data_IF_726851256499
#
_entry.id   IF_726851256499
#
_cell.length_a   1.000
_cell.length_b   1.000
_cell.length_c   1.000
_cell.angle_alpha   90.00
_cell.angle_beta   90.00
_cell.angle_gamma   90.00
#
_symmetry.space_group_name_H-M   'P 1'
#
loop_
_entity.id
_entity.type
_entity.pdbx_description
1 polymer ?
#
# COMPACT_ATOMS: atom_id res chain seq x y z
N UNK A 1 -64.43 -28.50 28.24
CA UNK A 1 -63.25 -28.74 26.96
C UNK A 1 -62.55 -27.36 26.32
N UNK A 2 -61.81 -26.51 26.61
CA UNK A 2 -60.69 -25.55 26.34
C UNK A 2 -59.52 -26.16 25.33
N UNK A 3 -59.30 -25.43 24.29
CA UNK A 3 -58.07 -26.17 23.51
C UNK A 3 -57.10 -24.93 23.62
N UNK A 4 -56.23 -25.28 24.34
CA UNK A 4 -54.79 -25.12 24.91
C UNK A 4 -54.13 -24.24 23.48
N UNK A 5 -53.82 -23.55 22.77
CA UNK A 5 -53.16 -22.90 22.04
C UNK A 5 -51.52 -23.21 22.45
N UNK A 6 -51.06 -23.06 21.32
CA UNK A 6 -49.33 -23.52 21.46
C UNK A 6 -48.90 -21.89 20.99
N UNK A 7 -47.78 -21.73 21.86
CA UNK A 7 -47.47 -20.26 21.18
C UNK A 7 -45.96 -20.99 20.49
N UNK A 8 -46.45 -20.36 19.03
CA UNK A 8 -45.06 -20.41 18.36
C UNK A 8 -44.14 -19.47 18.64
N UNK A 9 -42.73 -20.57 19.19
CA UNK A 9 -41.57 -19.58 19.25
C UNK A 9 -40.94 -19.22 17.97
N UNK A 10 -40.88 -17.94 17.72
CA UNK A 10 -40.17 -17.37 16.02
C UNK A 10 -38.76 -17.45 16.54
N UNK A 11 -37.69 -18.42 16.11
CA UNK A 11 -36.19 -18.34 16.64
C UNK A 11 -36.38 -16.84 15.37
N UNK A 12 -35.74 -15.54 15.81
CA UNK A 12 -35.09 -14.55 14.96
C UNK A 12 -33.75 -15.25 14.94
N UNK A 13 -33.58 -15.64 14.20
CA UNK A 13 -32.06 -15.68 13.35
C UNK A 13 -31.28 -14.61 12.86
N UNK A 14 -30.48 -14.07 14.04
CA UNK A 14 -29.63 -12.50 14.30
C UNK A 14 -28.46 -12.77 13.13
N UNK A 15 -28.81 -12.37 11.30
CA UNK A 15 -27.79 -12.92 10.58
C UNK A 15 -26.59 -11.92 10.95
N UNK A 16 -25.59 -12.07 11.85
CA UNK A 16 -24.71 -11.21 11.74
C UNK A 16 -23.64 -10.67 10.39
N UNK A 17 -24.31 -10.02 9.78
CA UNK A 17 -23.32 -9.29 8.53
C UNK A 17 -22.19 -8.80 9.46
N UNK A 18 -21.17 -9.59 8.73
CA UNK A 18 -19.98 -9.54 9.28
C UNK A 18 -19.66 -8.13 7.82
N UNK A 19 -19.64 -6.85 8.63
CA UNK A 19 -18.94 -5.80 7.77
C UNK A 19 -17.40 -6.08 7.42
N UNK A 20 -16.92 -6.36 6.58
CA UNK A 20 -15.65 -6.94 6.20
C UNK A 20 -14.87 -5.72 5.76
N UNK A 21 -14.00 -5.27 7.12
CA UNK A 21 -12.94 -4.49 7.35
C UNK A 21 -12.46 -4.50 5.90
N UNK A 22 -12.21 -3.96 4.64
CA UNK A 22 -11.58 -3.80 3.25
C UNK A 22 -10.20 -3.76 3.93
N UNK A 23 -9.71 -4.72 4.23
CA UNK A 23 -8.20 -4.77 4.49
C UNK A 23 -7.44 -5.10 3.40
N UNK A 24 -6.46 -4.69 2.79
CA UNK A 24 -5.80 -4.29 1.38
C UNK A 24 -5.31 -5.71 0.91
N UNK A 25 -6.13 -6.78 1.66
CA UNK A 25 -6.05 -8.04 0.84
C UNK A 25 -4.78 -8.89 1.32
N UNK A 26 -3.62 -8.13 2.06
CA UNK A 26 -2.48 -9.09 2.50
C UNK A 26 -2.34 -9.17 3.81
N UNK A 27 -1.90 -10.60 4.04
CA UNK A 27 -2.08 -10.91 5.35
C UNK A 27 -0.26 -10.36 6.22
N UNK A 28 -0.58 -9.88 7.13
CA UNK A 28 0.22 -8.92 8.37
C UNK A 28 1.17 -10.53 8.27
N UNK A 29 2.14 -10.16 9.04
CA UNK A 29 3.45 -10.96 9.72
C UNK A 29 3.10 -10.75 11.10
N UNK A 30 3.65 -11.43 12.57
CA UNK A 30 3.40 -11.53 13.32
C UNK A 30 4.25 -9.73 14.03
N UNK A 31 4.96 -9.48 13.34
CA UNK A 31 5.94 -8.29 13.80
C UNK A 31 4.64 -6.82 13.75
N UNK A 32 3.47 -7.38 12.79
CA UNK A 32 2.56 -6.06 12.21
C UNK A 32 3.25 -5.52 10.56
N UNK A 33 4.21 -5.87 10.06
CA UNK A 33 4.51 -5.98 8.85
C UNK A 33 3.57 -6.45 7.54
N UNK A 34 3.65 -6.02 6.34
CA UNK A 34 2.74 -6.77 5.62
C UNK A 34 3.82 -8.46 5.14
N UNK A 35 2.97 -9.38 5.01
CA UNK A 35 3.59 -10.60 4.48
C UNK A 35 3.37 -10.88 2.88
N UNK A 36 4.46 -11.72 2.37
CA UNK A 36 4.80 -11.70 1.17
C UNK A 36 3.61 -11.60 -0.05
N UNK A 37 3.31 -11.12 -1.18
CA UNK A 37 2.71 -10.92 -2.16
C UNK A 37 2.73 -11.13 -3.58
N UNK A 38 2.63 -12.11 -4.28
CA UNK A 38 3.18 -11.92 -5.51
C UNK A 38 2.38 -10.79 -6.52
N UNK A 39 3.61 -9.88 -7.57
CA UNK A 39 2.65 -9.00 -8.46
C UNK A 39 1.80 -9.96 -9.67
N UNK A 40 0.50 -8.87 -9.63
CA UNK A 40 -0.20 -9.23 -10.57
C UNK A 40 0.23 -10.14 -11.66
N UNK A 41 -0.24 -10.30 -12.73
CA UNK A 41 -0.28 -11.48 -14.13
C UNK A 41 0.33 -9.78 -14.78
N UNK A 42 -1.40 -9.31 -15.19
CA UNK A 42 -1.27 -7.89 -15.49
C UNK A 42 -0.45 -6.23 -15.41
N UNK A 43 0.07 -6.55 -14.00
CA UNK A 43 1.74 -5.85 -13.62
C UNK A 43 2.69 -6.08 -14.15
N UNK A 44 3.01 -7.37 -14.54
CA UNK A 44 4.08 -7.88 -14.94
C UNK A 44 4.35 -7.97 -16.35
N UNK A 45 3.11 -8.18 -17.40
CA UNK A 45 3.63 -7.57 -18.13
C UNK A 45 3.07 -6.19 -18.81
N UNK A 46 2.72 -5.01 -17.86
CA UNK A 46 2.72 -4.08 -18.10
C UNK A 46 3.92 -3.19 -18.03
N UNK A 47 4.39 -3.60 -16.76
CA UNK A 47 6.11 -3.46 -16.55
C UNK A 47 6.84 -3.89 -17.54
N UNK A 48 6.83 -5.20 -18.34
CA UNK A 48 7.53 -5.76 -19.53
C UNK A 48 7.63 -4.73 -20.61
N UNK A 49 6.34 -3.93 -20.89
CA UNK A 49 5.73 -3.40 -22.26
C UNK A 49 6.81 -2.02 -22.06
N UNK A 50 6.77 -1.56 -20.74
CA UNK A 50 7.38 -0.40 -20.02
C UNK A 50 8.89 -0.34 -19.87
N UNK A 51 9.33 -1.57 -19.92
CA UNK A 51 10.60 -2.07 -19.97
C UNK A 51 11.23 -2.02 -18.61
N UNK A 52 10.27 -1.87 -17.86
CA UNK A 52 10.99 -1.98 -16.21
C UNK A 52 11.06 -3.04 -16.02
N UNK A 53 12.17 -3.06 -15.01
CA UNK A 53 12.92 -4.78 -14.71
C UNK A 53 12.99 -4.09 -13.50
N UNK A 54 12.94 -5.55 -12.65
CA UNK A 54 13.15 -5.70 -11.08
C UNK A 54 14.57 -5.28 -11.14
N UNK A 55 14.41 -4.58 -9.83
CA UNK A 55 15.71 -3.73 -9.41
C UNK A 55 15.96 -2.04 -10.32
N UNK A 56 15.46 -1.53 -11.39
CA UNK A 56 15.00 -0.33 -12.21
C UNK A 56 14.84 0.49 -10.86
N UNK A 57 15.02 1.57 -10.78
CA UNK A 57 14.91 2.36 -9.57
C UNK A 57 15.07 3.71 -9.91
N UNK A 58 14.54 4.69 -8.94
CA UNK A 58 14.04 6.40 -9.04
C UNK A 58 13.84 6.89 -7.74
N UNK A 59 13.86 8.09 -7.75
CA UNK A 59 13.69 9.20 -6.33
C UNK A 59 12.15 8.85 -6.56
N UNK A 60 11.31 9.07 -5.38
CA UNK A 60 9.84 9.28 -4.95
C UNK A 60 9.80 10.30 -3.91
N UNK A 61 9.20 11.32 -3.95
CA UNK A 61 8.49 11.70 -2.89
C UNK A 61 7.29 11.24 -2.41
N UNK A 62 7.48 10.58 -1.09
CA UNK A 62 6.91 9.37 -0.88
C UNK A 62 5.05 9.68 0.12
N UNK A 63 4.73 11.08 -0.06
CA UNK A 63 3.28 11.34 0.00
C UNK A 63 3.46 13.00 -0.26
N UNK A 64 2.52 12.49 -1.94
CA UNK A 64 1.68 13.86 -2.55
C UNK A 64 1.56 15.04 -2.19
N UNK A 65 0.77 14.32 -1.00
CA UNK A 65 -0.10 15.34 -0.19
C UNK A 65 0.36 16.44 0.67
N UNK A 66 1.80 16.29 0.95
CA UNK A 66 2.39 16.73 2.01
C UNK A 66 3.35 17.69 1.46
N UNK A 67 3.89 18.38 2.43
CA UNK A 67 5.26 19.12 1.74
C UNK A 67 6.12 18.50 1.62
N UNK A 68 7.09 18.47 0.90
CA UNK A 68 8.54 17.35 0.87
C UNK A 68 9.35 18.27 1.99
N UNK A 69 9.08 18.46 2.74
CA UNK A 69 10.19 19.11 4.19
C UNK A 69 10.11 17.49 5.16
N UNK A 70 10.83 17.74 5.48
CA UNK A 70 11.46 16.51 6.44
C UNK A 70 11.81 16.81 7.96
N UNK A 71 11.66 16.15 8.87
CA UNK A 71 10.54 14.41 8.91
C UNK A 71 9.39 14.74 8.43
N UNK A 72 8.38 13.63 8.20
CA UNK A 72 7.28 13.53 7.64
C UNK A 72 6.93 12.36 8.56
N UNK A 73 5.35 12.88 8.92
CA UNK A 73 4.36 11.53 9.22
C UNK A 73 3.47 11.07 8.13
N UNK A 74 3.74 9.21 8.48
CA UNK A 74 2.92 8.74 7.67
C UNK A 74 2.05 7.70 8.41
N UNK A 75 1.02 7.49 7.58
CA UNK A 75 -0.09 6.81 8.42
C UNK A 75 -0.42 5.16 7.50
N UNK A 76 -0.63 4.49 8.45
CA UNK A 76 -1.06 3.11 7.66
C UNK A 76 -2.38 3.76 6.62
N UNK A 77 -2.10 2.95 5.60
CA UNK A 77 -3.39 3.08 4.58
C UNK A 77 -3.00 3.04 3.23
N UNK A 78 -3.64 3.78 2.37
CA UNK A 78 -3.38 4.06 0.73
C UNK A 78 -2.54 5.51 1.04
N UNK A 79 -1.47 5.40 -0.04
CA UNK A 79 -0.78 6.37 -0.17
C UNK A 79 -0.67 7.10 -1.48
N UNK A 80 -0.75 8.14 -1.83
CA UNK A 80 -0.29 8.39 -3.11
C UNK A 80 1.12 9.50 -2.88
N UNK A 81 1.87 9.04 -4.25
CA UNK A 81 3.29 9.34 -4.39
C UNK A 81 3.71 9.55 -5.63
N UNK A 82 4.92 10.67 -5.90
CA UNK A 82 5.12 11.48 -7.36
C UNK A 82 6.57 10.89 -7.28
N UNK A 83 6.83 10.58 -8.65
CA UNK A 83 8.52 10.48 -8.86
C UNK A 83 9.01 11.51 -9.26
N UNK A 84 10.13 11.89 -8.71
CA UNK A 84 11.00 13.41 -8.95
C UNK A 84 11.47 13.26 -10.35
N UNK A 85 11.87 11.75 -11.04
CA UNK A 85 12.92 12.15 -11.55
C UNK A 85 12.37 10.53 -12.27
N UNK A 86 12.76 10.15 -13.69
CA UNK A 86 11.96 9.18 -14.67
C UNK A 86 12.52 8.13 -14.24
N UNK A 87 11.43 6.81 -14.56
CA UNK A 87 11.43 5.45 -14.24
C UNK A 87 11.05 4.72 -15.27
N UNK A 88 12.33 4.55 -15.83
CA UNK A 88 11.93 3.63 -17.56
C UNK A 88 11.16 4.87 -18.06
N UNK A 89 10.32 3.98 -18.58
CA UNK A 89 9.48 5.13 -19.66
C UNK A 89 8.48 5.91 -18.68
N UNK A 90 8.33 5.86 -17.82
CA UNK A 90 7.58 6.87 -16.71
C UNK A 90 7.79 8.09 -16.48
N UNK A 91 7.76 9.16 -16.80
CA UNK A 91 8.36 10.50 -16.43
C UNK A 91 7.75 10.85 -15.45
N UNK A 92 8.84 12.35 -15.09
CA UNK A 92 8.85 12.60 -13.46
C UNK A 92 7.65 13.27 -13.24
N UNK A 93 7.07 12.93 -12.13
CA UNK A 93 5.74 13.85 -11.59
C UNK A 93 4.42 12.63 -11.76
N UNK A 94 4.89 11.44 -12.21
CA UNK A 94 4.27 10.09 -12.53
C UNK A 94 3.83 10.43 -10.94
N UNK A 95 2.41 9.93 -10.58
CA UNK A 95 2.06 9.56 -9.86
C UNK A 95 1.73 8.00 -9.26
N UNK A 96 2.15 7.46 -8.28
CA UNK A 96 2.38 6.19 -7.83
C UNK A 96 1.50 5.82 -6.52
N UNK A 97 0.37 4.89 -6.85
CA UNK A 97 -0.64 4.43 -5.68
C UNK A 97 -0.36 3.43 -4.87
N UNK A 98 -0.42 3.33 -3.61
CA UNK A 98 0.32 2.02 -3.21
C UNK A 98 -0.83 2.43 -1.62
N UNK A 99 -0.56 1.53 -0.98
CA UNK A 99 -0.47 1.52 0.53
C UNK A 99 0.95 0.88 1.02
N UNK A 100 0.84 2.15 2.67
CA UNK A 100 1.68 2.00 3.80
C UNK A 100 1.25 1.57 4.76
N UNK A 101 2.53 0.66 5.42
CA UNK A 101 2.02 -0.39 6.59
C UNK A 101 3.12 0.43 7.57
N UNK A 102 2.90 0.63 8.52
CA UNK A 102 3.45 1.28 10.22
C UNK A 102 3.37 0.30 11.06
N UNK A 103 2.93 -0.81 11.17
CA UNK A 103 2.85 -1.61 12.35
C UNK A 103 3.97 -2.77 12.30
N UNK A 104 4.98 -2.89 11.43
CA UNK A 104 6.13 -3.89 12.06
C UNK A 104 7.41 -2.81 12.05
N UNK A 105 8.53 -3.67 12.02
CA UNK A 105 9.21 -2.34 12.63
C UNK A 105 10.21 -1.08 12.01
N UNK A 106 10.25 -1.86 10.65
CA UNK A 106 10.00 -0.36 9.42
C UNK A 106 8.56 -0.35 8.96
N UNK A 107 8.96 1.04 8.32
CA UNK A 107 7.78 1.28 7.74
C UNK A 107 7.89 0.53 5.85
N UNK A 108 6.58 -0.06 5.52
CA UNK A 108 6.42 -0.82 4.32
C UNK A 108 5.92 0.29 3.48
N UNK A 109 5.94 0.54 2.03
CA UNK A 109 5.26 1.24 1.45
C UNK A 109 5.27 0.15 -0.36
N UNK A 110 3.93 -0.45 -0.46
CA UNK A 110 4.03 -1.19 -1.75
C UNK A 110 2.95 -0.48 -2.77
N UNK A 111 3.61 0.03 -3.82
CA UNK A 111 2.66 0.55 -5.07
C UNK A 111 2.60 -0.33 -6.13
N UNK A 112 1.29 -0.57 -6.56
CA UNK A 112 0.11 -0.86 -7.31
C UNK A 112 -0.12 -0.74 -8.62
N UNK A 113 0.31 1.00 -9.13
CA UNK A 113 -0.51 1.17 -9.91
C UNK A 113 0.59 2.75 -10.27
N UNK A 114 1.02 3.03 -11.14
CA UNK A 114 1.65 4.22 -12.03
C UNK A 114 0.70 5.12 -12.28
N UNK A 115 0.36 6.00 -12.53
CA UNK A 115 -0.38 7.34 -13.17
C UNK A 115 0.37 8.20 -14.13
N UNK A 116 1.09 8.44 -15.41
CA UNK A 116 1.70 9.21 -15.71
C UNK A 116 1.03 10.44 -15.86
N UNK A 117 1.32 11.79 -15.75
CA UNK A 117 0.89 12.83 -15.84
C UNK A 117 -0.29 13.29 -17.25
N UNK A 118 -0.35 12.51 -17.99
CA UNK A 118 -1.06 12.87 -19.26
C UNK A 118 -1.39 11.34 -19.92
N UNK A 119 -1.55 9.91 -19.22
CA UNK A 119 -2.01 8.71 -19.38
C UNK A 119 -2.46 7.71 -18.46
N UNK A 120 -3.48 6.93 -18.85
CA UNK A 120 -3.92 5.92 -18.58
C UNK A 120 -3.40 5.40 -17.35
N UNK A 121 -4.14 5.04 -16.27
CA UNK A 121 -3.52 3.83 -14.84
C UNK A 121 -2.77 2.75 -15.72
N UNK A 122 -1.77 2.66 -14.73
CA UNK A 122 -0.82 0.92 -15.45
C UNK A 122 -0.49 0.30 -13.80
N UNK A 123 -0.67 -0.70 -14.33
CA UNK A 123 -0.53 -1.70 -12.89
C UNK A 123 0.97 -2.00 -12.73
N UNK A 124 1.36 -1.81 -11.71
CA UNK A 124 2.94 -2.07 -11.53
C UNK A 124 3.18 -2.87 -10.04
N UNK A 125 4.54 -3.18 -10.25
CA UNK A 125 4.63 -3.76 -8.87
C UNK A 125 6.13 -2.81 -8.06
N UNK A 126 5.73 -2.08 -7.80
CA UNK A 126 7.34 -1.40 -7.09
C UNK A 126 7.39 -0.84 -5.17
N UNK A 127 8.29 -0.87 -4.95
CA UNK A 127 8.77 -0.54 -3.59
C UNK A 127 9.56 0.41 -2.84
N UNK A 128 9.19 1.24 -1.83
CA UNK A 128 10.00 2.27 -1.32
C UNK A 128 10.72 1.78 -0.38
N UNK A 129 12.12 2.26 -0.62
CA UNK A 129 13.11 1.54 0.22
C UNK A 129 14.21 3.20 0.49
N UNK A 130 15.18 3.10 1.17
CA UNK A 130 16.11 3.72 1.53
C UNK A 130 17.31 3.56 1.34
N UNK A 131 18.14 3.58 0.42
CA UNK A 131 19.35 3.01 -0.17
C UNK A 131 19.01 1.45 -0.41
N UNK A 132 19.50 0.36 0.18
CA UNK A 132 19.54 -0.99 0.19
C UNK A 132 18.91 -1.16 1.24
N UNK A 133 18.35 -0.54 2.34
CA UNK A 133 17.14 -0.37 3.28
C UNK A 133 16.01 -0.16 3.43
N UNK A 134 15.40 -0.51 4.30
CA UNK A 134 13.90 -0.70 4.70
C UNK A 134 13.63 0.89 5.27
N UNK A 135 12.39 1.40 5.08
CA UNK A 135 12.50 2.80 5.55
C UNK A 135 12.47 2.71 7.41
N UNK A 136 13.32 2.98 7.99
CA UNK A 136 13.46 3.22 8.98
C UNK A 136 12.47 3.89 9.59
N UNK A 137 11.86 3.95 11.06
CA UNK A 137 11.03 5.06 11.71
C UNK A 137 11.11 5.11 12.90
N UNK A 138 10.68 6.58 13.24
CA UNK A 138 9.75 6.60 14.87
C UNK A 138 8.88 5.98 14.93
N UNK A 139 8.59 5.98 16.20
CA UNK A 139 7.39 5.96 16.69
C UNK A 139 6.45 7.28 16.32
N UNK A 140 5.43 7.22 15.79
CA UNK A 140 4.60 8.91 15.10
C UNK A 140 3.83 8.95 16.52
N UNK A 141 3.14 10.05 16.33
CA UNK A 141 2.32 10.84 17.39
C UNK A 141 1.09 10.01 17.62
N UNK A 142 0.70 9.47 16.97
CA UNK A 142 -0.93 8.33 17.03
C UNK A 142 -0.53 7.37 16.71
N UNK A 143 -1.53 5.71 17.33
CA UNK A 143 -1.21 4.89 16.43
C UNK A 143 -1.57 4.54 15.26
N UNK A 144 -0.91 3.32 14.45
CA UNK A 144 -1.50 3.70 13.04
C UNK A 144 -0.14 4.91 12.17
N UNK A 145 0.61 4.98 12.96
CA UNK A 145 1.43 6.43 12.55
C UNK A 145 3.13 6.61 12.95
N UNK A 146 3.79 6.84 11.81
CA UNK A 146 5.02 6.79 11.79
C UNK A 146 5.87 7.74 11.09
N UNK A 147 7.20 8.29 12.01
CA UNK A 147 7.68 9.37 11.55
C UNK A 147 8.79 9.39 10.90
N UNK A 148 8.97 9.45 9.53
CA UNK A 148 10.35 9.44 8.67
C UNK A 148 11.11 10.08 8.55
N UNK A 149 12.72 9.88 8.90
CA UNK A 149 13.09 10.72 8.81
C UNK A 149 13.59 11.87 7.69
N UNK A 150 13.36 10.88 6.27
CA UNK A 150 13.11 11.95 4.92
C UNK A 150 11.57 11.74 4.32
N UNK A 151 11.13 12.76 3.51
CA UNK A 151 9.79 13.08 2.96
C UNK A 151 10.20 12.32 1.65
N UNK A 152 11.48 11.90 1.39
CA UNK A 152 12.51 11.13 0.12
C UNK A 152 12.70 10.06 -0.24
N UNK A 153 12.19 8.46 -0.93
CA UNK A 153 12.98 7.29 -0.79
C UNK A 153 13.42 7.31 -2.26
N UNK A 154 14.01 6.34 -2.48
CA UNK A 154 14.44 5.62 -3.76
C UNK A 154 12.60 4.56 -3.63
N UNK A 155 12.38 4.37 -5.14
CA UNK A 155 11.54 3.18 -5.80
C UNK A 155 12.16 2.56 -6.75
N UNK A 156 11.87 1.36 -6.62
CA UNK A 156 12.26 -0.05 -6.32
C UNK A 156 11.10 -0.80 -7.11
N UNK A 157 11.51 -1.03 -9.05
CA UNK A 157 10.37 -2.02 -9.37
C UNK A 157 11.12 -3.86 -8.61
N UNK A 158 9.83 -4.54 -8.35
CA UNK A 158 10.18 -6.01 -8.13
C UNK A 158 9.14 -6.84 -9.20
N UNK A 159 9.00 -7.98 -8.56
CA UNK A 159 8.36 -9.10 -9.52
C UNK A 159 7.41 -9.87 -8.19
N UNK A 160 7.85 -9.46 -7.19
CA UNK A 160 7.28 -9.63 -5.97
C UNK A 160 7.15 -9.20 -4.92
N UNK A 161 6.38 -8.58 -4.29
CA UNK A 161 6.61 -8.27 -2.29
C UNK A 161 7.08 -9.62 -1.50
N UNK A 162 8.30 -9.37 -0.93
CA UNK A 162 8.97 -10.07 0.00
C UNK A 162 8.66 -9.44 1.50
#
# INVERSE_FOLDING_TARGET
MIPMKAPFLSALAVSCLALGCTSSGVALRPDGGPGPQKCPDKALEAMRILRLRPGDSSTVVIDANQSSQSPIIVNDGPVESHLRDELGFLDAGTRLYGQIWTGGPNVVIRYYEARPPDGDPIPICAVARLGHGQLKKKQGPAPGTAELEFSIAGVYIVDGFR
#
